data_IF_438424763630
#
_entry.id   IF_438424763630
#
_cell.length_a   1.000
_cell.length_b   1.000
_cell.length_c   1.000
_cell.angle_alpha   90.00
_cell.angle_beta   90.00
_cell.angle_gamma   90.00
#
_symmetry.space_group_name_H-M   'P 1'
#
loop_
_entity.id
_entity.type
_entity.pdbx_description
1 polymer ?
#
# COMPACT_ATOMS: atom_id res chain seq x y z
N UNK A 1 5.97 -17.93 -20.08
CA UNK A 1 5.60 -18.06 -18.79
C UNK A 1 3.94 -18.54 -18.62
N UNK A 2 3.15 -19.60 -18.10
CA UNK A 2 1.65 -19.88 -18.13
C UNK A 2 0.98 -19.59 -19.69
N UNK A 3 1.72 -20.50 -20.66
CA UNK A 3 1.43 -20.95 -21.49
C UNK A 3 1.37 -19.41 -23.30
N UNK A 4 2.32 -18.65 -22.42
CA UNK A 4 2.51 -17.29 -22.93
C UNK A 4 3.91 -16.88 -23.22
N UNK A 5 4.25 -16.70 -25.08
CA UNK A 5 5.65 -16.66 -24.86
C UNK A 5 6.35 -15.81 -23.87
N UNK A 6 7.36 -15.59 -23.19
CA UNK A 6 7.94 -14.95 -22.48
C UNK A 6 9.61 -15.00 -23.00
N UNK A 7 10.35 -13.51 -23.02
CA UNK A 7 11.69 -13.52 -22.97
C UNK A 7 12.76 -13.23 -21.67
N UNK A 8 13.28 -13.99 -20.92
CA UNK A 8 14.02 -13.37 -19.76
C UNK A 8 15.16 -12.98 -20.03
N UNK A 9 15.28 -11.53 -20.07
CA UNK A 9 16.46 -10.51 -20.37
C UNK A 9 17.52 -10.63 -18.80
N UNK A 10 18.59 -10.81 -19.17
CA UNK A 10 19.89 -11.05 -17.59
C UNK A 10 20.71 -10.23 -17.67
N UNK A 11 20.86 -9.86 -18.89
CA UNK A 11 22.30 -8.27 -19.16
C UNK A 11 22.11 -7.43 -19.11
N UNK A 12 22.63 -6.89 -17.60
CA UNK A 12 22.66 -5.80 -17.29
C UNK A 12 22.08 -4.23 -17.87
N UNK A 13 23.06 -4.25 -19.32
CA UNK A 13 22.64 -2.98 -20.30
C UNK A 13 21.34 -3.34 -21.06
N UNK A 14 20.96 -4.40 -21.39
CA UNK A 14 19.37 -4.43 -21.91
C UNK A 14 18.40 -4.53 -20.76
N UNK A 15 18.66 -4.85 -19.32
CA UNK A 15 17.86 -4.67 -18.21
C UNK A 15 17.79 -3.21 -18.30
N UNK A 16 18.82 -2.61 -18.68
CA UNK A 16 18.02 -0.95 -18.32
C UNK A 16 17.57 -0.30 -19.55
N UNK A 17 17.93 -0.71 -20.26
CA UNK A 17 16.88 -0.19 -21.89
C UNK A 17 15.38 -0.76 -21.65
N UNK A 18 15.24 -2.05 -20.95
CA UNK A 18 13.96 -2.44 -21.28
C UNK A 18 13.25 -1.42 -20.13
N UNK A 19 13.63 -0.78 -18.77
CA UNK A 19 13.36 -0.51 -17.86
C UNK A 19 13.41 1.14 -17.80
N UNK A 20 13.74 1.43 -18.66
CA UNK A 20 14.18 3.06 -19.07
C UNK A 20 13.21 3.16 -20.69
N UNK A 21 12.79 2.25 -21.29
CA UNK A 21 12.16 2.70 -22.24
C UNK A 21 10.76 2.50 -21.96
N UNK A 22 10.12 3.46 -21.77
CA UNK A 22 8.83 3.75 -21.58
C UNK A 22 7.90 3.25 -22.44
N UNK A 23 8.34 3.83 -24.00
CA UNK A 23 7.04 4.09 -25.08
C UNK A 23 7.82 2.56 -25.59
N UNK A 24 8.25 1.94 -25.39
CA UNK A 24 8.69 0.24 -26.23
C UNK A 24 7.84 -0.57 -25.40
N UNK A 25 8.39 -0.91 -24.09
CA UNK A 25 8.10 -1.54 -22.90
C UNK A 25 7.30 -1.00 -21.88
N UNK A 26 5.86 -1.85 -21.61
CA UNK A 26 5.09 -1.15 -20.53
C UNK A 26 5.08 -2.04 -19.50
N UNK A 27 4.66 -1.65 -17.99
CA UNK A 27 4.67 -2.65 -17.30
C UNK A 27 3.27 -4.19 -17.37
N UNK A 28 3.92 -4.65 -16.99
CA UNK A 28 2.54 -6.16 -17.57
C UNK A 28 2.18 -6.69 -16.29
N UNK A 29 0.99 -6.54 -15.65
CA UNK A 29 0.97 -6.91 -14.40
C UNK A 29 -0.68 -8.18 -14.60
N UNK A 30 0.05 -9.34 -14.12
CA UNK A 30 -0.97 -10.75 -14.27
C UNK A 30 -2.72 -10.03 -13.59
N UNK A 31 -3.66 -10.16 -14.60
CA UNK A 31 -4.97 -10.19 -14.31
C UNK A 31 -5.33 -10.00 -12.72
N UNK A 32 -5.48 -11.25 -12.48
CA UNK A 32 -5.62 -11.55 -10.97
C UNK A 32 -4.88 -10.29 -10.51
N UNK A 33 -3.44 -9.45 -10.09
CA UNK A 33 -3.18 -8.90 -9.20
C UNK A 33 -3.84 -7.82 -10.04
N UNK A 34 -4.33 -7.17 -10.54
CA UNK A 34 -4.47 -6.09 -11.31
C UNK A 34 -6.60 -6.25 -10.44
N UNK A 35 -6.94 -7.34 -10.37
CA UNK A 35 -8.16 -7.83 -9.94
C UNK A 35 -8.30 -7.56 -8.38
N UNK A 36 -6.84 -7.39 -7.67
CA UNK A 36 -6.74 -7.58 -6.08
C UNK A 36 -6.82 -5.94 -5.88
N UNK A 37 -5.58 -5.56 -6.77
CA UNK A 37 -4.80 -4.56 -6.24
C UNK A 37 -5.93 -2.46 -7.01
N UNK A 38 -6.75 -3.52 -8.09
CA UNK A 38 -7.31 -2.41 -8.69
C UNK A 38 -6.67 -1.76 -9.91
N UNK A 39 -7.62 -1.62 -11.16
CA UNK A 39 -6.85 -1.02 -12.58
C UNK A 39 -6.10 0.23 -12.33
N UNK A 40 -6.66 1.25 -11.42
CA UNK A 40 -6.41 2.79 -10.75
C UNK A 40 -5.36 2.51 -9.86
N UNK A 41 -4.90 1.65 -9.32
CA UNK A 41 -3.62 1.72 -8.59
C UNK A 41 -2.68 1.89 -9.10
N UNK A 42 -1.17 2.33 -8.99
CA UNK A 42 0.15 2.99 -9.13
C UNK A 42 0.65 1.82 -10.13
N UNK A 43 0.52 0.56 -9.96
CA UNK A 43 0.82 -0.83 -10.92
C UNK A 43 -0.16 -0.33 -12.42
N UNK A 44 -1.30 -0.36 -12.30
CA UNK A 44 -2.40 0.07 -13.51
C UNK A 44 -2.57 1.25 -14.27
N UNK A 45 -2.03 2.27 -14.10
CA UNK A 45 -2.01 3.24 -14.40
C UNK A 45 -0.91 3.89 -15.54
N UNK A 46 -1.09 4.66 -16.38
CA UNK A 46 -0.52 4.98 -17.61
C UNK A 46 1.65 6.39 -17.08
N UNK A 47 1.93 6.32 -17.44
CA UNK A 47 3.34 6.26 -17.08
C UNK A 47 2.98 7.95 -17.16
N UNK A 48 2.56 8.60 -17.52
CA UNK A 48 1.82 10.07 -17.44
C UNK A 48 1.18 10.07 -15.86
N UNK A 49 0.18 9.21 -16.05
CA UNK A 49 -0.84 9.40 -14.34
C UNK A 49 0.42 8.90 -14.01
N UNK A 50 1.25 8.05 -13.39
CA UNK A 50 1.77 7.93 -12.86
C UNK A 50 2.93 8.35 -12.06
N UNK A 51 3.56 9.30 -13.13
CA UNK A 51 4.53 9.85 -12.89
C UNK A 51 3.65 11.15 -11.90
N UNK A 52 2.41 11.74 -11.93
CA UNK A 52 1.94 12.65 -11.46
C UNK A 52 1.68 12.64 -9.93
N UNK A 53 0.75 11.05 -9.95
CA UNK A 53 0.40 10.22 -8.65
C UNK A 53 1.96 10.31 -7.66
N UNK A 54 2.59 9.91 -8.29
CA UNK A 54 3.99 9.58 -7.52
C UNK A 54 4.51 10.75 -6.67
N UNK A 55 4.27 11.94 -7.61
CA UNK A 55 4.69 13.37 -7.21
C UNK A 55 4.13 14.13 -6.21
N UNK A 56 2.54 13.41 -6.10
CA UNK A 56 1.56 13.98 -4.80
C UNK A 56 1.74 13.04 -4.29
N UNK A 57 2.44 11.95 -4.12
CA UNK A 57 2.29 11.04 -2.44
C UNK A 57 3.92 10.84 -2.00
N UNK A 58 4.54 11.08 -2.83
CA UNK A 58 6.38 11.32 -2.27
C UNK A 58 6.44 12.53 -1.99
N UNK A 59 6.52 13.15 -2.19
CA UNK A 59 6.30 15.02 -1.00
C UNK A 59 6.07 14.73 0.15
N UNK A 60 4.96 14.69 0.41
CA UNK A 60 4.09 14.14 2.18
C UNK A 60 4.82 13.12 2.50
N UNK A 61 5.16 12.29 2.12
CA UNK A 61 5.73 10.90 3.05
C UNK A 61 7.25 10.86 3.07
N UNK A 62 8.28 11.44 1.95
CA UNK A 62 9.20 11.21 1.81
C UNK A 62 10.21 12.78 2.05
N UNK A 63 9.24 13.77 1.85
CA UNK A 63 9.80 15.43 1.95
C UNK A 63 10.69 15.30 3.22
N UNK A 64 11.87 16.31 3.65
CA UNK A 64 12.51 16.03 4.70
C UNK A 64 12.00 17.08 5.72
N UNK A 65 10.87 17.91 5.59
CA UNK A 65 9.94 18.27 6.83
C UNK A 65 8.98 17.51 7.24
N UNK A 66 8.15 16.55 5.91
CA UNK A 66 7.72 15.51 6.60
C UNK A 66 8.26 14.25 7.27
N UNK A 67 9.56 13.59 7.26
CA UNK A 67 10.11 12.89 7.86
C UNK A 67 10.25 13.53 9.14
N UNK A 68 10.88 14.46 9.28
CA UNK A 68 11.03 15.54 10.78
C UNK A 68 10.07 15.36 11.61
N UNK A 69 8.63 15.33 11.14
CA UNK A 69 7.46 15.23 12.05
C UNK A 69 7.36 13.91 12.54
N UNK A 70 7.84 12.76 11.18
CA UNK A 70 7.47 11.07 11.91
C UNK A 70 8.39 10.64 12.92
N UNK A 71 9.56 11.43 12.72
CA UNK A 71 10.95 10.81 12.77
C UNK A 71 10.68 10.51 14.46
N UNK A 72 9.97 11.38 15.60
CA UNK A 72 10.05 10.90 17.12
C UNK A 72 8.95 9.98 16.90
N UNK A 73 7.90 9.76 16.43
CA UNK A 73 7.07 8.96 16.22
C UNK A 73 7.59 7.38 16.03
N UNK A 74 8.28 7.74 14.98
CA UNK A 74 8.67 6.43 14.42
C UNK A 74 10.07 6.35 15.84
N UNK A 75 10.48 6.72 15.79
CA UNK A 75 11.78 6.14 17.03
C UNK A 75 11.09 5.71 18.13
N UNK A 76 9.86 6.80 19.13
CA UNK A 76 9.59 6.14 19.89
C UNK A 76 8.34 4.52 19.62
N UNK A 77 7.79 4.50 18.66
CA UNK A 77 7.61 2.75 18.30
C UNK A 77 8.22 1.91 18.26
N UNK A 78 9.45 2.14 17.78
CA UNK A 78 11.09 1.14 17.54
C UNK A 78 11.33 1.06 18.67
N UNK A 79 11.75 1.83 19.42
CA UNK A 79 11.96 1.68 20.82
C UNK A 79 11.17 0.86 21.79
N UNK A 80 9.97 1.09 21.85
CA UNK A 80 8.94 0.35 22.23
C UNK A 80 8.36 -1.03 22.05
N UNK A 81 8.95 -1.27 20.72
CA UNK A 81 8.85 -2.40 19.97
C UNK A 81 9.93 -3.57 20.45
N UNK A 82 11.49 -2.71 20.62
CA UNK A 82 12.64 -3.47 20.90
C UNK A 82 12.79 -3.79 22.50
N UNK A 83 12.31 -2.97 23.19
CA UNK A 83 11.92 -3.46 24.78
C UNK A 83 10.95 -4.83 24.76
N UNK A 84 9.96 -4.36 24.30
CA UNK A 84 8.82 -5.84 24.60
C UNK A 84 9.51 -7.36 23.88
N UNK A 85 10.50 -6.84 22.81
CA UNK A 85 10.95 -8.10 21.64
C UNK A 85 11.81 -8.41 22.92
N UNK A 86 12.75 -7.72 23.61
CA UNK A 86 13.86 -8.10 24.54
C UNK A 86 13.25 -8.94 25.85
N UNK A 87 12.20 -8.57 25.90
CA UNK A 87 11.38 -9.60 27.28
C UNK A 87 10.62 -10.52 26.66
N UNK A 88 10.46 -11.11 25.51
CA UNK A 88 9.30 -11.97 25.00
C UNK A 88 10.17 -13.48 24.89
N UNK A 89 11.73 -13.25 25.12
CA UNK A 89 12.41 -14.42 25.01
C UNK A 89 12.67 -15.23 23.46
N UNK A 90 11.93 -15.02 23.33
CA UNK A 90 11.68 -16.17 21.59
C UNK A 90 10.23 -15.40 21.06
N UNK A 91 10.31 -14.86 19.61
CA UNK A 91 9.30 -14.74 18.97
C UNK A 91 9.44 -14.79 16.91
N UNK A 92 8.28 -14.76 16.15
CA UNK A 92 8.40 -14.57 15.04
C UNK A 92 9.02 -13.56 14.43
N UNK A 93 10.00 -13.29 14.13
CA UNK A 93 10.61 -11.84 14.07
C UNK A 93 9.70 -10.63 12.66
N UNK A 94 9.76 -11.64 11.63
CA UNK A 94 9.45 -11.34 10.39
C UNK A 94 7.83 -10.69 10.21
N UNK A 95 7.03 -11.40 11.14
CA UNK A 95 5.77 -11.09 11.72
C UNK A 95 5.45 -9.79 12.56
N UNK A 96 6.52 -9.64 13.86
CA UNK A 96 6.96 -8.88 14.45
C UNK A 96 6.82 -7.65 13.80
N UNK A 97 8.11 -7.50 13.00
CA UNK A 97 8.70 -6.89 12.33
C UNK A 97 7.36 -6.10 11.17
N UNK A 98 6.74 -6.58 10.59
CA UNK A 98 5.45 -6.75 9.66
C UNK A 98 4.56 -5.69 10.43
N UNK A 99 4.39 -6.12 11.57
CA UNK A 99 3.14 -5.15 12.35
C UNK A 99 3.73 -4.02 12.89
N UNK A 100 4.87 -3.96 13.17
CA UNK A 100 5.66 -2.51 13.50
C UNK A 100 5.49 -1.17 12.14
N UNK A 101 6.07 -1.88 11.21
CA UNK A 101 5.99 -1.03 9.91
C UNK A 101 4.64 -0.76 9.42
N UNK A 102 3.67 -1.79 9.79
CA UNK A 102 2.34 -1.34 9.25
C UNK A 102 1.76 -0.31 10.28
N UNK A 103 1.81 -0.46 11.17
CA UNK A 103 1.62 0.44 12.28
C UNK A 103 1.86 1.93 12.28
N UNK A 104 3.51 2.13 12.09
CA UNK A 104 4.09 3.65 11.20
C UNK A 104 3.55 4.17 10.06
N UNK A 105 3.16 2.82 9.41
CA UNK A 105 3.03 3.49 7.69
C UNK A 105 1.61 4.00 7.93
N UNK A 106 0.39 3.24 8.25
CA UNK A 106 -0.70 3.59 8.67
C UNK A 106 -0.92 4.62 9.65
N UNK A 107 0.28 4.95 10.55
CA UNK A 107 -0.27 6.30 10.90
C UNK A 107 0.09 7.12 10.01
N UNK A 108 1.29 7.75 9.34
CA UNK A 108 1.66 8.44 8.14
C UNK A 108 0.37 8.28 7.57
N UNK A 109 -0.53 7.60 6.73
CA UNK A 109 -1.53 8.12 6.03
C UNK A 109 -2.82 8.33 6.57
N UNK A 110 -3.26 7.71 7.96
CA UNK A 110 -4.58 7.84 8.19
C UNK A 110 -4.37 8.90 9.62
N UNK A 111 -2.96 9.28 10.20
CA UNK A 111 -2.90 10.09 11.40
C UNK A 111 -2.82 8.85 12.57
N UNK A 112 -4.10 9.28 13.41
CA UNK A 112 -4.46 8.40 14.98
C UNK A 112 -5.26 7.46 14.14
N UNK A 113 -5.84 6.40 14.36
CA UNK A 113 -6.70 5.83 14.48
C UNK A 113 -6.90 4.94 15.80
N UNK A 114 -7.85 3.93 16.47
CA UNK A 114 -8.15 3.40 17.25
C UNK A 114 -7.23 1.84 16.66
N UNK A 115 -7.20 1.16 17.91
CA UNK A 115 -6.12 0.16 18.09
C UNK A 115 -7.15 -0.81 17.36
N UNK A 116 -7.80 -1.46 17.67
CA UNK A 116 -9.07 -1.92 16.95
C UNK A 116 -9.18 -1.92 15.54
N UNK A 117 -9.24 -0.85 15.14
CA UNK A 117 -9.15 -0.45 13.60
C UNK A 117 -8.00 -0.73 13.01
N UNK A 118 -7.43 -0.60 13.51
CA UNK A 118 -5.87 -0.54 13.06
C UNK A 118 -5.74 -2.17 12.91
N UNK A 119 -5.78 -3.13 14.14
CA UNK A 119 -5.78 -4.86 13.95
C UNK A 119 -6.23 -5.22 12.94
N UNK A 120 -7.94 -4.45 12.60
CA UNK A 120 -8.56 -4.99 11.43
C UNK A 120 -7.58 -4.71 10.15
N UNK A 121 -7.78 -3.62 10.19
CA UNK A 121 -6.80 -3.03 8.33
C UNK A 121 -5.50 -4.36 8.36
N UNK A 122 -4.60 -4.17 9.14
CA UNK A 122 -3.57 -5.24 9.42
C UNK A 122 -3.70 -6.53 9.06
N UNK A 123 -4.95 -7.30 9.56
CA UNK A 123 -5.35 -8.25 9.16
C UNK A 123 -5.72 -9.01 7.88
N UNK A 124 -6.81 -7.43 7.25
CA UNK A 124 -7.29 -7.14 6.20
C UNK A 124 -5.85 -7.44 5.12
N UNK A 125 -4.90 -6.26 5.15
CA UNK A 125 -3.69 -6.10 4.67
C UNK A 125 -3.05 -7.38 4.54
N UNK A 126 -2.67 -8.41 5.58
CA UNK A 126 -1.99 -9.20 5.33
C UNK A 126 -2.23 -10.35 4.03
N UNK A 127 -4.23 -10.40 4.16
CA UNK A 127 -5.08 -11.80 3.83
C UNK A 127 -4.85 -10.81 2.43
N UNK A 128 -4.64 -9.78 1.85
CA UNK A 128 -4.37 -8.79 0.53
C UNK A 128 -3.10 -9.54 -0.11
N UNK A 129 -1.72 -9.30 0.95
CA UNK A 129 -0.66 -9.71 0.39
C UNK A 129 -0.27 -11.15 0.28
N UNK A 130 -0.99 -11.88 0.91
CA UNK A 130 -1.13 -13.56 0.46
C UNK A 130 -1.66 -14.01 -0.71
N UNK A 131 -2.84 -13.24 -0.89
CA UNK A 131 -3.63 -13.08 -1.96
C UNK A 131 -2.61 -12.99 -3.65
N UNK A 132 -2.07 -11.53 -3.45
CA UNK A 132 -1.44 -11.19 -4.68
C UNK A 132 -0.14 -12.46 -5.20
N UNK A 133 -0.05 -12.79 -3.90
CA UNK A 133 1.38 -13.99 -4.13
C UNK A 133 0.64 -15.38 -4.58
N UNK A 134 -0.59 -15.85 -4.19
CA UNK A 134 -1.34 -17.00 -4.43
C UNK A 134 -1.48 -17.23 -5.52
N UNK A 135 -1.86 -18.34 -6.14
CA UNK A 135 -2.67 -18.91 -7.49
C UNK A 135 -3.92 -18.52 -7.29
N UNK A 136 -4.31 -17.81 -8.49
CA UNK A 136 -5.42 -17.09 -8.64
C UNK A 136 -7.03 -17.60 -8.94
N UNK A 137 -6.80 -18.54 -8.33
CA UNK A 137 -8.27 -19.82 -7.95
C UNK A 137 -9.15 -19.50 -6.90
N UNK A 138 -10.25 -18.64 -7.55
CA UNK A 138 -11.44 -17.71 -7.16
C UNK A 138 -12.09 -19.41 -6.11
N UNK A 139 -11.85 -19.91 -5.72
CA UNK A 139 -12.80 -20.70 -4.52
C UNK A 139 -12.49 -20.49 -3.24
N UNK A 140 -13.55 -20.51 -2.47
CA UNK A 140 -13.85 -21.01 -0.58
C UNK A 140 -12.61 -21.76 -0.32
N UNK A 141 -11.99 -20.98 0.55
CA UNK A 141 -10.78 -21.55 0.84
C UNK A 141 -9.32 -21.15 0.33
N UNK A 142 -9.16 -20.75 -0.96
CA UNK A 142 -7.64 -20.31 -1.17
C UNK A 142 -7.92 -18.80 -0.82
N UNK A 143 -6.19 -18.89 -0.72
CA UNK A 143 -5.79 -17.29 -0.37
C UNK A 143 -6.68 -16.24 -1.31
N UNK A 144 -6.20 -16.55 -2.64
CA UNK A 144 -6.88 -15.30 -3.71
C UNK A 144 -8.33 -14.69 -3.15
N UNK A 145 -9.34 -16.05 -3.43
CA UNK A 145 -10.99 -15.49 -2.72
C UNK A 145 -11.25 -15.19 -1.64
N UNK A 146 -9.90 -15.18 -0.57
CA UNK A 146 -10.48 -14.41 0.52
C UNK A 146 -9.75 -13.11 0.61
N UNK A 147 -8.55 -13.15 0.18
CA UNK A 147 -8.09 -11.26 -0.74
C UNK A 147 -9.44 -10.95 -1.64
N UNK A 148 -9.67 -11.12 -2.51
CA UNK A 148 -10.40 -10.62 -2.92
C UNK A 148 -11.91 -10.09 -2.42
N UNK A 149 -12.56 -10.69 -1.24
CA UNK A 149 -13.81 -10.19 -0.42
C UNK A 149 -12.90 -9.40 0.59
N UNK A 150 -11.59 -9.43 0.98
CA UNK A 150 -10.83 -8.21 1.71
C UNK A 150 -10.45 -7.20 1.23
N UNK A 151 -10.28 -7.06 -0.35
CA UNK A 151 -10.08 -5.61 -1.00
C UNK A 151 -11.27 -5.19 -1.49
N UNK A 152 -12.63 -5.61 -1.08
CA UNK A 152 -14.02 -5.03 -1.24
C UNK A 152 -14.19 -3.99 0.05
N UNK A 153 -13.81 -4.88 0.86
CA UNK A 153 -13.92 -4.29 2.61
C UNK A 153 -13.15 -2.53 2.83
N UNK A 154 -11.97 -2.83 2.24
CA UNK A 154 -10.59 -1.86 2.07
C UNK A 154 -11.22 -1.21 1.71
N UNK A 155 -11.49 -1.20 0.21
CA UNK A 155 -11.99 -0.35 -0.38
C UNK A 155 -13.11 0.92 -0.45
N UNK A 156 -14.40 -0.18 0.65
CA UNK A 156 -15.54 0.63 0.83
C UNK A 156 -14.97 1.28 2.42
N UNK A 157 -14.20 1.11 3.31
CA UNK A 157 -13.78 1.04 4.49
C UNK A 157 -13.02 2.69 3.99
N UNK A 158 -11.65 2.87 3.65
CA UNK A 158 -11.28 3.79 2.67
C UNK A 158 -11.84 5.09 2.02
N UNK A 159 -13.15 4.60 0.95
CA UNK A 159 -13.97 5.10 0.60
C UNK A 159 -15.07 6.34 1.57
N UNK A 160 -15.40 5.49 2.20
CA UNK A 160 -16.09 6.38 3.80
C UNK A 160 -15.91 7.15 4.34
N UNK A 161 -14.53 6.53 4.70
CA UNK A 161 -13.11 7.48 5.28
C UNK A 161 -13.26 8.77 5.07
N UNK A 162 -12.63 8.83 3.65
CA UNK A 162 -12.45 9.86 2.70
C UNK A 162 -13.59 11.02 2.36
N UNK A 163 -14.82 10.19 2.13
CA UNK A 163 -15.87 10.89 2.11
C UNK A 163 -16.62 11.85 3.44
N UNK A 164 -16.23 10.65 4.46
CA UNK A 164 -16.42 11.55 6.20
C UNK A 164 -15.95 12.72 6.43
N UNK A 165 -14.16 12.40 5.52
CA UNK A 165 -13.13 13.54 5.86
C UNK A 165 -13.41 14.67 5.21
N UNK A 166 -14.04 14.56 3.98
CA UNK A 166 -13.94 15.55 3.07
C UNK A 166 -14.99 16.21 3.60
N UNK A 167 -16.42 15.76 4.11
CA UNK A 167 -17.84 16.66 4.70
C UNK A 167 -17.45 17.00 5.59
N UNK A 168 -16.40 16.58 6.72
CA UNK A 168 -15.92 17.43 7.94
C UNK A 168 -15.52 18.68 7.78
N UNK A 169 -14.61 18.29 6.53
CA UNK A 169 -13.23 19.31 6.50
C UNK A 169 -14.27 20.64 5.69
N UNK A 170 -15.15 20.41 5.16
CA UNK A 170 -15.99 21.25 4.55
C UNK A 170 -17.03 22.21 5.48
N UNK A 171 -17.60 21.41 6.32
CA UNK A 171 -18.37 21.57 7.48
C UNK A 171 -17.63 22.79 8.56
N UNK A 172 -16.31 22.81 8.89
CA UNK A 172 -15.48 23.15 9.65
C UNK A 172 -14.53 24.60 8.93
N UNK A 173 -15.51 24.71 7.90
CA UNK A 173 -14.52 26.11 7.10
C UNK A 173 -13.15 26.51 7.28
N UNK A 174 -12.33 25.44 7.18
CA UNK A 174 -10.98 25.59 7.23
C UNK A 174 -10.40 25.96 5.60
N UNK A 175 -9.49 27.23 5.33
CA UNK A 175 -9.07 27.14 4.38
C UNK A 175 -8.35 25.83 3.15
N UNK A 176 -8.87 25.93 1.88
CA UNK A 176 -8.16 24.62 0.81
C UNK A 176 -6.69 24.70 1.10
N UNK A 177 -6.31 23.28 1.93
CA UNK A 177 -4.90 23.03 1.91
C UNK A 177 -5.05 20.99 2.01
N UNK A 178 -5.69 20.92 0.98
CA UNK A 178 -5.12 19.10 0.62
C UNK A 178 -6.15 18.84 -0.06
N UNK A 179 -5.93 19.46 -1.48
CA UNK A 179 -6.93 18.54 -2.66
C UNK A 179 -6.22 17.37 -2.78
N UNK A 180 -6.24 15.93 -2.76
CA UNK A 180 -6.07 14.91 -2.92
C UNK A 180 -7.07 14.78 -4.29
N UNK A 181 -7.32 15.07 -5.41
CA UNK A 181 -7.81 15.43 -6.10
C UNK A 181 -8.71 13.76 -6.89
N UNK A 182 -10.59 14.46 -6.83
CA UNK A 182 -10.99 13.25 -7.37
C UNK A 182 -10.76 11.97 -8.07
N UNK A 183 -11.05 11.13 -7.39
CA UNK A 183 -11.00 9.89 -8.05
C UNK A 183 -13.14 9.71 -8.08
N UNK A 184 -13.09 9.98 -9.48
CA UNK A 184 -14.13 8.80 -10.26
C UNK A 184 -13.38 7.85 -11.26
#
# INVERSE_FOLDING_TARGET
MFGNPSIIVTIPEACKRVLTDDQNFKPGWPTSTMELIGRKSFIGITNEEHKRLRRLTATPVNGHEALSIYMQYIEDNVISALNKWAAMGEFEFLTALRKLTFKIIMYIFLSSESEHVMEALEREYTSLNYGVRSMAINLPGFAYHKALKVTLNIYVYFSFRFKLKTILLSLMHFPSFFFIGNFC
#
